data_IF_606568319408
#
_entry.id   IF_606568319408
#
_cell.length_a   1.000
_cell.length_b   1.000
_cell.length_c   1.000
_cell.angle_alpha   90.00
_cell.angle_beta   90.00
_cell.angle_gamma   90.00
#
_symmetry.space_group_name_H-M   'P 1'
#
loop_
_entity.id
_entity.type
_entity.pdbx_description
1 polymer ?
#
# COMPACT_ATOMS: atom_id res chain seq x y z
N UNK A 1 -18.56 -19.49 25.55
CA UNK A 1 -18.89 -20.00 24.10
C UNK A 1 -20.41 -19.82 23.83
N UNK A 2 -20.29 -19.06 22.49
CA UNK A 2 -21.24 -18.92 22.08
C UNK A 2 -21.92 -19.60 20.65
N UNK A 3 -22.94 -20.46 20.75
CA UNK A 3 -23.33 -21.21 19.67
C UNK A 3 -24.38 -20.65 19.75
N UNK A 4 -24.63 -20.13 18.27
CA UNK A 4 -25.63 -19.38 17.15
C UNK A 4 -25.21 -17.93 16.70
N UNK A 5 -25.75 -17.19 16.85
CA UNK A 5 -25.63 -15.76 16.36
C UNK A 5 -25.24 -15.41 17.38
N UNK A 6 -24.30 -14.12 17.44
CA UNK A 6 -24.20 -12.91 18.25
C UNK A 6 -23.94 -11.56 17.37
N UNK A 7 -25.02 -10.82 17.73
CA UNK A 7 -25.39 -9.09 17.93
C UNK A 7 -24.87 -8.30 18.82
N UNK A 8 -23.76 -7.64 17.96
CA UNK A 8 -23.08 -6.40 18.85
C UNK A 8 -23.78 -5.00 17.97
N UNK A 9 -24.32 -4.04 18.66
CA UNK A 9 -24.99 -2.89 18.87
C UNK A 9 -23.84 -1.50 18.65
N UNK A 10 -22.96 -2.01 18.84
CA UNK A 10 -21.69 -1.01 19.36
C UNK A 10 -20.11 -1.73 18.64
N UNK A 11 -19.37 -1.29 19.19
CA UNK A 11 -17.40 -1.88 18.92
C UNK A 11 -17.50 -3.25 19.70
N UNK A 12 -16.79 -3.81 18.85
CA UNK A 12 -16.33 -4.99 19.08
C UNK A 12 -14.53 -4.85 19.28
N UNK A 13 -13.89 -5.10 20.67
CA UNK A 13 -12.83 -4.55 20.39
C UNK A 13 -11.91 -6.07 20.76
N UNK A 14 -11.12 -6.55 19.89
CA UNK A 14 -10.35 -8.01 20.24
C UNK A 14 -8.94 -7.62 20.75
N UNK A 15 -8.22 -7.73 21.98
CA UNK A 15 -7.00 -7.59 21.84
C UNK A 15 -6.26 -8.60 21.36
N UNK A 16 -6.45 -10.27 20.48
CA UNK A 16 -5.82 -10.76 19.68
C UNK A 16 -6.61 -10.99 18.14
N UNK A 17 -6.40 -11.67 17.74
CA UNK A 17 -6.22 -12.49 16.20
C UNK A 17 -7.96 -12.67 16.07
N UNK A 18 -8.24 -12.19 14.81
CA UNK A 18 -9.94 -12.55 14.78
C UNK A 18 -10.00 -13.75 13.71
N UNK A 19 -10.46 -14.97 13.80
CA UNK A 19 -10.84 -15.93 12.84
C UNK A 19 -11.84 -15.66 12.00
N UNK A 20 -12.20 -16.00 11.16
CA UNK A 20 -13.36 -16.02 10.52
C UNK A 20 -13.60 -17.16 9.72
N UNK A 21 -14.05 -18.56 9.61
CA UNK A 21 -14.02 -19.35 8.64
C UNK A 21 -14.79 -19.24 7.62
N UNK A 22 -16.32 -18.45 7.24
CA UNK A 22 -16.84 -18.27 6.13
C UNK A 22 -16.65 -16.93 5.90
N UNK A 23 -17.42 -16.01 5.27
CA UNK A 23 -17.33 -15.08 4.62
C UNK A 23 -17.41 -13.82 5.68
N UNK A 24 -16.73 -12.87 5.16
CA UNK A 24 -16.88 -11.70 5.97
C UNK A 24 -17.45 -10.51 4.84
N UNK A 25 -18.33 -10.08 5.42
CA UNK A 25 -18.63 -8.64 4.52
C UNK A 25 -18.70 -6.92 5.88
N UNK A 26 -18.25 -6.74 5.26
CA UNK A 26 -17.81 -5.39 5.27
C UNK A 26 -18.09 -3.77 5.03
N UNK A 27 -18.51 -2.63 5.23
CA UNK A 27 -18.62 -1.42 4.88
C UNK A 27 -17.36 -1.48 4.29
N UNK A 28 -15.96 -0.92 5.01
CA UNK A 28 -14.79 -0.67 4.59
C UNK A 28 -13.75 -1.38 5.33
N UNK A 29 -12.37 -1.35 5.46
CA UNK A 29 -11.13 -2.29 5.70
C UNK A 29 -10.19 -1.31 5.85
N UNK A 30 -9.42 -0.95 6.71
CA UNK A 30 -7.90 -0.69 6.26
C UNK A 30 -6.97 -1.31 7.69
N UNK A 31 -5.80 -1.04 7.15
CA UNK A 31 -4.85 -1.30 8.47
C UNK A 31 -4.60 -0.61 9.03
N UNK A 32 -3.92 -0.34 10.60
CA UNK A 32 -3.33 0.54 11.70
C UNK A 32 -2.49 0.36 11.97
N UNK A 33 -1.18 0.47 12.06
CA UNK A 33 0.24 0.63 12.74
C UNK A 33 0.99 1.61 13.13
N UNK A 34 1.89 1.58 14.06
CA UNK A 34 2.46 2.50 14.57
C UNK A 34 3.14 3.06 13.50
N UNK A 35 3.48 4.14 13.60
CA UNK A 35 4.29 5.20 12.38
C UNK A 35 5.64 4.42 11.72
N UNK A 36 6.03 4.21 10.64
CA UNK A 36 7.62 3.98 9.82
C UNK A 36 8.04 4.53 10.23
N UNK A 37 7.98 6.11 10.25
CA UNK A 37 8.72 7.08 10.48
C UNK A 37 9.20 6.70 12.09
N UNK A 38 10.37 6.89 13.01
CA UNK A 38 10.85 7.01 14.00
C UNK A 38 10.93 8.17 14.64
N UNK A 39 10.99 9.34 13.99
CA UNK A 39 10.33 10.54 14.61
C UNK A 39 8.74 10.38 15.05
N UNK A 40 8.10 9.72 13.98
CA UNK A 40 6.57 9.68 14.44
C UNK A 40 5.98 8.31 15.12
N UNK A 41 6.42 7.24 15.23
CA UNK A 41 6.18 6.06 15.73
C UNK A 41 5.13 6.45 17.11
N UNK A 42 6.20 7.43 18.45
CA UNK A 42 4.93 7.33 19.04
C UNK A 42 3.83 8.03 19.26
N UNK A 43 3.72 8.59 18.33
CA UNK A 43 3.11 9.99 18.49
C UNK A 43 1.95 9.39 16.97
N UNK A 44 1.97 8.93 16.22
CA UNK A 44 0.82 9.00 14.74
C UNK A 44 0.75 6.96 14.57
N UNK A 45 -0.20 7.18 14.47
CA UNK A 45 -0.40 6.10 13.63
C UNK A 45 -0.66 5.98 11.66
N UNK A 46 0.49 5.06 11.26
CA UNK A 46 -0.44 4.75 9.60
C UNK A 46 -1.31 3.95 9.28
N UNK A 47 -2.31 4.97 8.58
CA UNK A 47 -3.59 4.22 8.23
C UNK A 47 -3.74 4.23 7.33
N UNK A 48 -3.67 2.99 6.36
CA UNK A 48 -3.96 2.63 4.91
C UNK A 48 -5.40 1.58 4.78
N UNK A 49 -6.26 2.06 3.74
CA UNK A 49 -6.64 0.48 2.78
C UNK A 49 -6.12 -0.51 2.13
N UNK A 50 -6.48 -1.68 2.89
CA UNK A 50 -5.94 -2.51 2.25
C UNK A 50 -6.54 -2.77 0.79
N UNK A 51 -5.46 -3.88 0.12
CA UNK A 51 -5.73 -4.58 -0.63
C UNK A 51 -5.63 -5.74 -0.84
N UNK A 52 -6.54 -6.88 -1.87
CA UNK A 52 -6.16 -8.37 -1.44
C UNK A 52 -5.85 -8.71 -2.77
N UNK A 53 -4.54 -9.21 -2.51
CA UNK A 53 -3.22 -9.95 -3.17
C UNK A 53 -2.65 -11.01 -2.56
N UNK A 54 -1.72 -11.46 -3.69
CA UNK A 54 -0.30 -12.40 -3.16
C UNK A 54 0.41 -11.68 -2.46
N UNK A 55 0.49 -10.42 -2.47
CA UNK A 55 1.44 -9.58 -2.05
C UNK A 55 0.90 -8.21 -1.02
N UNK A 56 1.36 -8.30 -0.13
CA UNK A 56 0.97 -6.62 0.90
C UNK A 56 1.21 -5.80 -0.03
N UNK A 57 0.72 -5.11 -1.11
CA UNK A 57 0.87 -4.20 -2.60
C UNK A 57 0.32 -3.07 -1.85
N UNK A 58 0.66 -1.65 -2.05
CA UNK A 58 0.22 -0.31 -1.83
C UNK A 58 0.16 0.23 -3.35
N UNK A 59 -1.10 1.05 -3.59
CA UNK A 59 -0.98 1.35 -4.75
C UNK A 59 -1.42 3.10 -4.75
N UNK A 60 -0.36 3.65 -5.42
CA UNK A 60 -0.22 5.20 -4.95
C UNK A 60 -0.47 5.62 -6.84
N UNK A 61 -1.23 6.55 -6.63
CA UNK A 61 -1.75 7.04 -8.47
C UNK A 61 -2.02 8.63 -8.35
N UNK A 62 -2.28 8.69 -9.65
CA UNK A 62 -2.53 10.04 -9.97
C UNK A 62 -2.42 10.36 -11.59
N UNK A 63 -2.63 11.61 -11.51
CA UNK A 63 -2.14 12.77 -13.06
C UNK A 63 -1.27 13.48 -12.76
N UNK A 64 -0.59 13.75 -14.06
CA UNK A 64 0.71 15.28 -14.02
C UNK A 64 0.63 15.27 -15.82
N UNK A 65 0.63 17.32 -15.59
CA UNK A 65 0.96 17.48 -16.60
C UNK A 65 2.29 17.68 -16.59
N UNK A 66 3.11 17.32 -18.34
CA UNK A 66 4.29 17.45 -18.29
C UNK A 66 4.82 19.00 -18.59
N UNK A 67 5.88 19.81 -18.34
CA UNK A 67 7.06 20.73 -18.80
C UNK A 67 7.94 20.37 -19.17
N UNK A 68 7.95 21.32 -20.53
CA UNK A 68 9.25 20.13 -21.44
C UNK A 68 9.32 19.08 -21.31
N UNK A 69 8.88 18.17 -21.56
CA UNK A 69 8.55 16.96 -21.55
C UNK A 69 8.82 15.97 -20.23
N UNK A 70 8.49 16.47 -18.94
CA UNK A 70 9.16 16.63 -18.19
C UNK A 70 8.06 16.63 -16.56
N UNK A 71 7.97 15.64 -15.83
CA UNK A 71 7.16 15.97 -14.34
C UNK A 71 8.12 15.26 -13.33
N UNK A 72 7.83 16.00 -12.01
CA UNK A 72 8.48 15.23 -10.82
C UNK A 72 6.88 15.20 -9.89
N UNK A 73 7.04 14.15 -9.56
CA UNK A 73 5.68 13.98 -8.78
C UNK A 73 6.41 13.65 -7.00
N UNK A 74 5.92 14.25 -5.85
CA UNK A 74 6.45 13.65 -4.54
C UNK A 74 5.28 12.87 -4.14
N UNK A 75 5.26 11.49 -4.00
CA UNK A 75 4.58 10.74 -3.69
C UNK A 75 4.06 10.70 -2.09
N UNK A 76 4.88 11.58 -1.40
CA UNK A 76 4.36 11.90 0.35
C UNK A 76 3.55 12.79 0.02
N UNK A 77 3.60 14.17 -0.87
CA UNK A 77 2.70 14.80 -0.56
C UNK A 77 1.55 14.68 -1.34
N UNK A 78 1.19 13.72 -2.64
CA UNK A 78 0.16 13.23 -3.01
C UNK A 78 -0.79 12.88 -2.58
N UNK A 79 -0.23 11.58 -1.71
CA UNK A 79 -0.58 10.91 -0.55
C UNK A 79 -1.22 11.24 0.93
N UNK A 80 -1.25 12.52 1.34
CA UNK A 80 -0.85 13.10 2.04
C UNK A 80 -0.36 12.70 3.29
N UNK A 81 1.00 11.82 3.21
CA UNK A 81 1.89 11.33 4.42
C UNK A 81 2.90 12.58 4.39
N UNK A 82 3.96 11.92 5.96
CA UNK A 82 4.59 12.91 5.78
C UNK A 82 5.90 12.64 4.94
N UNK A 83 7.07 13.41 4.50
CA UNK A 83 7.63 13.11 3.67
C UNK A 83 9.01 11.64 4.39
N UNK A 84 8.99 11.10 3.36
CA UNK A 84 9.89 9.69 3.94
C UNK A 84 9.28 8.66 3.87
N UNK A 85 8.14 8.94 4.46
CA UNK A 85 6.94 7.11 4.70
C UNK A 85 6.73 6.66 4.26
N UNK A 86 6.47 7.21 2.46
CA UNK A 86 6.59 6.00 1.52
C UNK A 86 7.94 5.18 1.00
N UNK A 87 9.42 5.73 1.19
CA UNK A 87 10.63 5.29 1.54
C UNK A 87 10.51 4.06 2.50
N UNK A 88 10.16 4.69 3.49
CA UNK A 88 10.05 3.49 4.92
C UNK A 88 9.27 2.50 4.59
N UNK A 89 8.22 2.55 3.99
CA UNK A 89 6.36 1.74 3.72
C UNK A 89 6.97 0.65 3.10
N UNK A 90 7.74 1.04 1.91
CA UNK A 90 7.67 -0.21 0.58
C UNK A 90 9.08 -0.25 0.21
N UNK A 91 9.21 -1.54 -0.54
CA UNK A 91 9.91 -2.51 -1.19
C UNK A 91 9.66 -2.40 -2.62
N UNK A 92 10.51 -3.05 -3.37
CA UNK A 92 10.14 -3.61 -4.59
C UNK A 92 9.19 -2.86 -5.78
N UNK A 93 9.72 -1.54 -5.57
CA UNK A 93 8.94 -0.75 -6.10
C UNK A 93 8.77 -0.87 -7.85
N UNK A 94 7.50 -0.48 -8.10
CA UNK A 94 6.57 -0.77 -9.67
C UNK A 94 6.29 0.63 -10.03
N UNK A 95 6.69 0.82 -11.59
CA UNK A 95 6.00 2.11 -11.82
C UNK A 95 5.36 1.97 -13.06
N UNK A 96 4.18 2.37 -13.72
CA UNK A 96 3.15 2.37 -14.46
C UNK A 96 3.30 4.10 -14.81
N UNK A 97 3.26 3.97 -16.22
CA UNK A 97 2.91 5.57 -16.75
C UNK A 97 2.03 5.41 -17.94
N UNK A 98 0.79 6.12 -18.29
CA UNK A 98 0.29 6.25 -19.69
C UNK A 98 0.13 7.65 -20.00
N UNK A 99 0.69 7.84 -21.26
CA UNK A 99 0.64 9.21 -22.39
C UNK A 99 -1.61 9.21 -22.61
N UNK A 100 -1.70 10.42 -22.21
CA UNK A 100 -3.33 10.51 -21.81
C UNK A 100 -3.88 10.86 -23.22
N UNK A 101 -2.66 11.79 -23.72
CA UNK A 101 -2.91 13.47 -24.45
C UNK A 101 -2.62 12.83 -25.72
N UNK A 102 -1.43 11.98 -26.41
CA UNK A 102 -1.15 11.36 -27.84
C UNK A 102 0.34 10.34 -27.47
N UNK A 103 0.93 10.22 -28.78
CA UNK A 103 1.30 9.00 -28.93
C UNK A 103 2.72 9.05 -28.79
N UNK A 104 3.18 10.04 -27.65
CA UNK A 104 4.42 10.28 -27.23
C UNK A 104 4.74 9.14 -26.05
N UNK A 105 5.71 8.30 -26.37
CA UNK A 105 6.03 7.51 -25.15
C UNK A 105 6.79 8.33 -24.39
N UNK A 106 6.17 7.97 -22.99
CA UNK A 106 6.56 8.32 -21.90
C UNK A 106 7.17 6.88 -20.68
N UNK A 107 8.21 7.43 -20.06
CA UNK A 107 8.92 6.33 -19.19
C UNK A 107 8.87 6.84 -17.63
N UNK A 108 8.24 6.28 -16.32
CA UNK A 108 8.71 6.44 -15.51
C UNK A 108 9.70 5.77 -14.60
N UNK A 109 10.34 7.05 -13.43
CA UNK A 109 11.03 5.95 -12.86
C UNK A 109 10.54 6.74 -11.19
N UNK A 110 11.24 5.68 -10.28
CA UNK A 110 11.30 6.13 -8.90
C UNK A 110 12.17 5.99 -8.39
N UNK A 111 12.74 6.70 -7.54
CA UNK A 111 13.79 6.89 -6.46
C UNK A 111 13.52 7.87 -4.80
N UNK A 112 13.62 7.06 -4.35
CA UNK A 112 12.91 7.74 -2.88
C UNK A 112 11.44 7.90 -2.90
N UNK A 113 11.30 9.03 -2.49
CA UNK A 113 9.66 8.94 -2.49
C UNK A 113 9.36 10.18 -4.10
N UNK A 114 10.44 9.79 -4.61
CA UNK A 114 9.91 10.90 -6.15
C UNK A 114 9.67 10.09 -7.37
N UNK A 115 8.60 10.30 -7.72
CA UNK A 115 8.34 9.81 -9.06
C UNK A 115 8.70 10.35 -10.10
N UNK A 116 9.61 10.45 -11.12
CA UNK A 116 10.39 11.40 -12.20
C UNK A 116 9.37 10.48 -13.76
N UNK A 117 9.08 11.34 -14.30
CA UNK A 117 8.65 10.81 -15.61
C UNK A 117 9.21 11.71 -16.72
N UNK A 118 9.45 11.18 -17.84
CA UNK A 118 9.87 11.77 -19.16
C UNK A 118 8.98 11.50 -20.23
N UNK A 119 9.22 12.36 -21.09
CA UNK A 119 8.60 12.03 -22.81
C UNK A 119 9.60 12.15 -23.50
N UNK A 120 9.69 11.33 -24.19
CA UNK A 120 10.56 11.20 -25.44
C UNK A 120 10.47 12.47 -26.25
N UNK A 121 9.11 13.24 -26.82
CA UNK A 121 9.47 14.32 -26.76
C UNK A 121 9.59 15.01 -26.06
N UNK A 122 10.52 16.06 -25.72
CA UNK A 122 11.36 16.95 -25.00
C UNK A 122 10.79 18.66 -24.56
N UNK A 123 9.91 18.63 -25.79
CA UNK A 123 8.69 20.03 -25.66
C UNK A 123 7.23 19.75 -25.02
N UNK A 124 6.94 17.85 -25.03
CA UNK A 124 6.09 17.73 -24.34
C UNK A 124 5.12 18.43 -23.35
N UNK A 125 3.68 18.63 -23.46
CA UNK A 125 3.07 19.24 -22.31
C UNK A 125 1.87 18.14 -21.88
N UNK A 126 2.06 17.13 -22.57
CA UNK A 126 0.80 16.11 -22.06
C UNK A 126 0.43 15.86 -20.88
N UNK A 127 -0.92 15.30 -20.42
CA UNK A 127 -1.43 14.67 -19.30
C UNK A 127 -0.98 13.61 -19.06
N UNK A 128 0.23 12.83 -18.48
CA UNK A 128 0.18 11.63 -18.18
C UNK A 128 -0.42 10.57 -16.41
N UNK A 129 -1.08 9.91 -17.11
CA UNK A 129 -1.31 8.92 -15.63
C UNK A 129 -0.19 8.34 -15.69
N UNK A 130 -0.04 7.98 -13.95
CA UNK A 130 0.59 7.20 -13.59
C UNK A 130 0.53 6.03 -12.26
N UNK A 131 0.75 5.09 -11.92
CA UNK A 131 0.54 4.54 -10.63
C UNK A 131 1.97 3.82 -10.38
N UNK A 132 2.28 4.19 -8.93
CA UNK A 132 3.24 3.28 -8.44
C UNK A 132 2.69 2.38 -7.37
N UNK A 133 3.48 0.84 -7.68
CA UNK A 133 2.76 -0.21 -6.42
C UNK A 133 3.97 -0.37 -5.45
N UNK A 134 3.94 -0.58 -4.32
CA UNK A 134 5.28 -0.55 -3.64
C UNK A 134 4.72 -1.83 -2.64
N UNK A 135 5.45 -3.02 -2.32
CA UNK A 135 5.10 -4.22 -1.38
C UNK A 135 5.32 -3.45 -0.13
N UNK A 136 4.27 -3.70 0.96
CA UNK A 136 4.87 -3.65 2.43
C UNK A 136 5.97 -3.93 3.26
N UNK A 137 6.86 -3.19 3.64
CA UNK A 137 7.93 -3.44 4.09
C UNK A 137 8.15 -2.65 5.66
N UNK A 138 6.65 -2.69 6.26
CA UNK A 138 6.76 -2.27 7.96
C UNK A 138 6.94 -2.80 8.67
N UNK A 139 7.35 -2.56 10.43
CA UNK A 139 7.70 -3.84 11.19
C UNK A 139 6.82 -4.50 11.21
N UNK A 140 5.19 -4.62 11.70
CA UNK A 140 4.01 -5.19 11.35
C UNK A 140 3.82 -6.68 10.88
N UNK A 141 4.61 -6.23 9.24
CA UNK A 141 4.56 -7.01 8.48
C UNK A 141 5.64 -8.16 9.08
N UNK A 142 6.57 -7.91 9.70
CA UNK A 142 7.51 -8.55 9.56
C UNK A 142 7.49 -9.57 11.22
N UNK A 143 6.50 -8.96 12.16
CA UNK A 143 6.32 -9.75 13.20
C UNK A 143 4.73 -10.61 13.49
N UNK A 144 4.41 -10.49 12.45
CA UNK A 144 3.25 -10.74 12.03
C UNK A 144 3.42 -12.51 12.03
N UNK A 145 2.57 -13.41 12.38
CA UNK A 145 2.51 -14.76 12.49
C UNK A 145 2.22 -15.23 11.08
N UNK A 146 1.29 -14.82 9.98
CA UNK A 146 1.00 -15.02 8.99
C UNK A 146 1.95 -14.41 7.84
N UNK A 147 3.15 -13.87 8.07
CA UNK A 147 4.46 -14.04 7.06
C UNK A 147 5.75 -14.70 7.97
N UNK A 148 6.55 -14.18 6.58
CA UNK A 148 7.96 -14.64 7.30
C UNK A 148 8.68 -13.68 7.84
N UNK A 149 9.67 -14.23 8.34
CA UNK A 149 10.34 -12.86 9.24
C UNK A 149 11.09 -11.58 8.30
N UNK A 150 11.10 -11.83 6.49
CA UNK A 150 11.33 -11.12 5.92
C UNK A 150 9.98 -10.14 5.44
N UNK A 151 9.18 -10.32 5.96
CA UNK A 151 7.74 -9.92 6.21
C UNK A 151 6.49 -10.15 4.71
N UNK A 152 7.53 -11.17 4.21
CA UNK A 152 6.77 -11.65 2.96
C UNK A 152 5.46 -12.59 3.46
N UNK A 153 4.27 -12.60 2.46
CA UNK A 153 3.15 -13.31 3.14
C UNK A 153 3.54 -14.97 2.83
N UNK A 154 2.93 -15.79 3.54
CA UNK A 154 3.17 -17.19 4.13
C UNK A 154 1.72 -17.48 2.92
N UNK A 155 1.67 -17.86 1.86
CA UNK A 155 0.70 -18.07 0.73
C UNK A 155 0.36 -19.35 1.02
N UNK A 156 1.23 -20.45 1.37
CA UNK A 156 0.57 -21.79 1.68
C UNK A 156 0.71 -22.33 2.91
N UNK A 157 0.42 -21.72 4.09
CA UNK A 157 0.86 -22.35 5.58
C UNK A 157 -0.23 -23.68 5.25
N UNK A 158 0.53 -24.78 6.21
CA UNK A 158 0.19 -25.95 5.92
C UNK A 158 -1.33 -25.75 7.63
N UNK A 159 -2.08 -26.82 7.13
CA UNK A 159 -3.21 -26.84 7.62
C UNK A 159 -3.12 -27.36 9.35
N UNK A 160 -3.63 -26.44 10.26
CA UNK A 160 -3.55 -27.19 11.72
C UNK A 160 -4.33 -28.81 11.53
N UNK A 161 -3.74 -29.58 12.05
CA UNK A 161 -4.19 -31.48 12.48
C UNK A 161 -5.01 -30.84 13.41
N UNK A 162 -6.33 -30.49 13.70
CA UNK A 162 -7.47 -31.14 14.62
C UNK A 162 -7.25 -32.49 15.01
N UNK A 163 -6.52 -32.86 15.99
CA UNK A 163 -6.96 -33.63 16.63
C UNK A 163 -8.12 -33.50 17.26
N UNK A 164 -9.10 -35.02 16.68
CA UNK A 164 -10.50 -35.08 17.59
C UNK A 164 -10.45 -36.33 18.75
#
# INVERSE_FOLDING_TARGET
DVNGNADVSGTLDVDGNVRVVGSMSKGSGSFKIDHPLESKKETHHLVHSFIEGPQADLIYRGKVDLVDGKAVVNIDQIARMTEGTFESLNRNIQCFTSNETDWDVVKGSVSGNKLTIECQNTNSTATVSWMVVGERDDQHMKDTDWTHPDGKIIMEPLKEIVQE
#
